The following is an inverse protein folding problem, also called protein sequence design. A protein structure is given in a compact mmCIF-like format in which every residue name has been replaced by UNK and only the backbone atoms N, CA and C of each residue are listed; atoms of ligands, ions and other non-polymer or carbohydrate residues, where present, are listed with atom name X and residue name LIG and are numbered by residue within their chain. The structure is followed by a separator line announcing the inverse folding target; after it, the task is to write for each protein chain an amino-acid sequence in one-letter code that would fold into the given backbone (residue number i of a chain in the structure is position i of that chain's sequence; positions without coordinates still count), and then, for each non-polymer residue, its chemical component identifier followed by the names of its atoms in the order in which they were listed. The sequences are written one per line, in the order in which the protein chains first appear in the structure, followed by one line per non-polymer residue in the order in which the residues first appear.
data_IF_142638172911
#
_entry.id   IF_142638172911
#
_cell.length_a   1.000
_cell.length_b   1.000
_cell.length_c   1.000
_cell.angle_alpha   90.00
_cell.angle_beta   90.00
_cell.angle_gamma   90.00
#
_symmetry.space_group_name_H-M   'P 1'
#
loop_
_entity.id
_entity.type
_entity.pdbx_description
1 polymer ?
#
# COMPACT_ATOMS: atom_id res chain seq x y z
N UNK A 1 -7.42 -14.70 32.29
CA UNK A 1 -6.32 -13.83 31.42
C UNK A 1 -7.33 -13.42 30.29
N UNK A 2 -6.88 -11.89 30.20
CA UNK A 2 -7.57 -11.30 29.33
C UNK A 2 -7.41 -11.66 28.18
N UNK A 3 -8.64 -12.20 27.48
CA UNK A 3 -8.79 -12.29 25.89
C UNK A 3 -7.53 -11.20 24.84
N UNK A 4 -7.22 -11.27 23.72
CA UNK A 4 -6.42 -10.74 23.12
C UNK A 4 -7.22 -10.07 22.12
N UNK A 5 -7.49 -9.07 22.16
CA UNK A 5 -7.68 -7.95 21.40
C UNK A 5 -7.64 -7.82 20.11
N UNK A 6 -8.14 -7.60 19.11
CA UNK A 6 -7.06 -6.93 17.32
C UNK A 6 -7.60 -5.46 17.14
N UNK A 7 -6.33 -5.03 16.49
CA UNK A 7 -6.81 -3.98 16.00
C UNK A 7 -7.34 -3.72 15.02
N UNK A 8 -8.92 -2.93 14.76
CA UNK A 8 -9.66 -2.92 14.02
C UNK A 8 -9.28 -1.98 12.39
N UNK A 9 -9.92 -2.68 11.53
CA UNK A 9 -10.01 -2.11 10.13
C UNK A 9 -11.20 -1.87 9.57
N UNK A 10 -11.96 -0.74 8.99
CA UNK A 10 -12.94 -0.47 8.90
C UNK A 10 -13.15 -0.50 7.03
N UNK A 11 -14.15 -1.10 6.74
CA UNK A 11 -14.56 -0.87 5.49
C UNK A 11 -16.14 -0.12 5.58
N UNK A 12 -16.41 0.58 4.53
CA UNK A 12 -18.34 0.64 4.52
C UNK A 12 -19.31 -0.55 3.87
N UNK A 13 -18.62 -1.10 3.28
CA UNK A 13 -19.48 -2.57 3.03
C UNK A 13 -18.29 -4.16 2.89
N UNK A 14 -18.57 -4.93 3.11
CA UNK A 14 -18.06 -6.15 3.18
C UNK A 14 -18.70 -7.19 1.98
N UNK A 15 -19.65 -6.97 1.36
CA UNK A 15 -20.62 -7.24 0.10
C UNK A 15 -19.61 -7.22 -0.91
N UNK A 16 -19.19 -7.95 -1.59
CA UNK A 16 -18.59 -8.15 -2.85
C UNK A 16 -16.78 -8.54 -2.85
N UNK A 17 -16.39 -8.38 -1.51
CA UNK A 17 -15.14 -8.46 -0.64
C UNK A 17 -15.29 -10.20 -0.81
N UNK A 18 -14.21 -10.91 -0.39
CA UNK A 18 -13.70 -11.94 -0.05
C UNK A 18 -13.79 -11.92 1.15
N UNK A 19 -13.99 -11.17 1.91
CA UNK A 19 -13.93 -10.99 3.34
C UNK A 19 -15.00 -10.69 4.76
N UNK A 20 -15.05 -11.70 5.69
CA UNK A 20 -16.16 -11.81 6.34
C UNK A 20 -16.01 -10.48 7.06
N UNK A 21 -17.51 -10.33 7.68
CA UNK A 21 -17.46 -9.42 8.99
C UNK A 21 -16.77 -10.01 9.91
N UNK A 22 -16.31 -9.43 11.19
CA UNK A 22 -15.39 -9.96 12.54
C UNK A 22 -14.29 -11.00 11.97
N UNK A 23 -13.74 -11.25 10.83
CA UNK A 23 -12.77 -11.71 10.18
C UNK A 23 -11.52 -11.50 10.94
N UNK A 24 -10.18 -12.29 11.09
CA UNK A 24 -9.21 -11.73 11.63
C UNK A 24 -7.96 -12.19 10.56
N UNK A 25 -7.44 -11.08 9.92
CA UNK A 25 -6.32 -11.53 8.72
C UNK A 25 -5.11 -10.79 9.09
N UNK A 26 -4.35 -11.58 8.56
CA UNK A 26 -2.89 -10.83 8.15
C UNK A 26 -2.69 -9.37 7.30
N UNK A 27 -2.17 -8.28 7.74
CA UNK A 27 -2.27 -6.84 7.23
C UNK A 27 -0.96 -6.33 7.44
N UNK A 28 -1.09 -5.72 6.24
CA UNK A 28 0.12 -5.04 6.19
C UNK A 28 0.49 -3.79 5.62
N UNK A 29 0.81 -2.68 6.38
CA UNK A 29 1.52 -1.27 6.49
C UNK A 29 2.75 -1.47 5.52
N UNK A 30 2.87 -0.45 4.15
CA UNK A 30 3.39 -0.11 3.63
C UNK A 30 3.89 1.14 2.66
N UNK A 31 4.56 2.19 3.29
CA UNK A 31 4.85 3.29 2.83
C UNK A 31 6.06 3.94 2.50
N UNK A 32 6.54 4.01 1.17
CA UNK A 32 8.01 4.97 1.10
C UNK A 32 8.12 5.80 1.52
N UNK A 33 9.30 5.97 2.26
CA UNK A 33 9.81 7.33 2.99
C UNK A 33 10.61 8.29 1.47
N UNK A 34 9.86 9.66 1.42
CA UNK A 34 10.89 10.53 0.03
C UNK A 34 11.44 10.79 0.53
N UNK A 35 12.66 10.86 -0.16
CA UNK A 35 13.83 12.03 -0.32
C UNK A 35 13.59 13.46 -0.23
N UNK A 36 12.67 14.17 0.79
CA UNK A 36 12.57 15.65 0.93
C UNK A 36 13.40 16.88 0.49
N UNK A 37 14.98 16.72 0.37
CA UNK A 37 15.79 17.51 -0.38
C UNK A 37 15.83 16.77 -1.88
N UNK A 38 15.54 16.17 -2.18
CA UNK A 38 15.60 15.77 -3.67
C UNK A 38 13.71 16.51 -4.48
N UNK A 39 13.00 15.86 -3.33
CA UNK A 39 11.43 16.20 -3.50
C UNK A 39 11.54 18.15 -3.94
N UNK A 40 12.18 18.55 -3.08
CA UNK A 40 12.16 19.92 -2.83
C UNK A 40 12.28 20.53 -4.90
N UNK A 41 13.65 20.18 -4.83
CA UNK A 41 14.02 20.25 -6.15
C UNK A 41 13.98 19.60 -7.53
N UNK A 42 13.74 18.23 -7.01
CA UNK A 42 13.05 17.63 -8.25
C UNK A 42 11.41 17.81 -8.80
N UNK A 43 10.54 18.35 -9.13
CA UNK A 43 9.33 18.49 -9.29
C UNK A 43 8.94 16.85 -9.61
N UNK A 44 9.41 16.32 -10.79
CA UNK A 44 8.99 15.08 -12.12
C UNK A 44 9.24 13.82 -10.77
N UNK A 45 10.56 13.62 -9.87
CA UNK A 45 11.11 13.06 -8.56
C UNK A 45 9.52 12.97 -7.18
N UNK A 46 9.32 14.10 -7.32
CA UNK A 46 8.21 14.02 -6.14
C UNK A 46 6.73 13.46 -6.82
N UNK A 47 6.51 13.73 -7.81
CA UNK A 47 5.46 13.38 -8.65
C UNK A 47 5.36 11.75 -9.00
N UNK A 48 6.63 11.08 -9.26
CA UNK A 48 6.92 9.98 -9.04
C UNK A 48 6.61 9.25 -7.96
N UNK A 49 7.37 9.86 -6.84
CA UNK A 49 7.12 9.05 -5.50
C UNK A 49 5.69 9.11 -5.07
N UNK A 50 5.35 10.03 -5.32
CA UNK A 50 3.36 10.29 -5.36
C UNK A 50 3.03 8.95 -6.09
N UNK A 51 3.02 8.56 -7.51
CA UNK A 51 2.35 7.79 -8.19
C UNK A 51 3.21 6.61 -7.27
N UNK A 52 3.98 6.21 -7.13
CA UNK A 52 4.80 5.19 -6.62
C UNK A 52 3.73 4.28 -5.07
N UNK A 53 3.33 5.17 -4.57
CA UNK A 53 2.10 4.78 -3.37
C UNK A 53 1.43 4.08 -3.78
N UNK A 54 0.12 4.19 -5.13
CA UNK A 54 -0.50 3.40 -5.42
C UNK A 54 -0.14 2.13 -6.31
N UNK A 55 1.03 2.48 -6.91
CA UNK A 55 1.13 1.51 -8.01
C UNK A 55 2.15 0.37 -6.89
N UNK A 56 2.71 0.59 -5.77
CA UNK A 56 3.36 -0.45 -4.75
C UNK A 56 2.47 -1.29 -4.29
N UNK A 57 0.94 -1.17 -3.86
CA UNK A 57 -0.09 -1.59 -3.54
C UNK A 57 -0.27 -2.74 -4.65
N UNK A 58 -0.70 -2.35 -5.88
CA UNK A 58 -0.99 -2.77 -6.76
C UNK A 58 -0.08 -4.11 -7.38
N UNK A 59 1.16 -4.06 -7.03
CA UNK A 59 2.69 -4.63 -7.58
C UNK A 59 2.23 -5.71 -6.23
N UNK A 60 1.87 -5.21 -5.01
CA UNK A 60 1.68 -6.23 -3.92
C UNK A 60 0.70 -7.53 -4.39
N UNK A 61 -0.67 -6.64 -5.04
CA UNK A 61 -1.84 -7.39 -4.78
C UNK A 61 -1.70 -8.27 -6.04
N UNK A 62 -0.70 -8.00 -7.10
CA UNK A 62 -1.21 -9.31 -8.04
C UNK A 62 0.56 -10.22 -8.21
N UNK A 63 1.11 -9.49 -7.31
CA UNK A 63 2.61 -11.02 -6.51
C UNK A 63 1.84 -11.65 -5.83
N UNK A 64 0.81 -11.69 -4.92
CA UNK A 64 0.29 -12.23 -3.85
C UNK A 64 -1.33 -12.71 -4.62
N UNK A 65 -1.79 -12.65 -5.27
CA UNK A 65 -3.14 -12.41 -5.77
C UNK A 65 -3.84 -14.28 -5.09
N UNK A 66 -3.06 -14.93 -5.24
CA UNK A 66 -3.37 -16.38 -4.73
C UNK A 66 -4.04 -16.21 -3.29
N UNK A 67 -3.35 -15.43 -2.31
CA UNK A 67 -4.13 -14.75 -1.13
C UNK A 67 -4.83 -14.80 -0.82
N UNK A 68 -5.43 -13.84 -1.88
CA UNK A 68 -6.44 -12.98 -1.98
C UNK A 68 -6.85 -11.28 -1.21
N UNK A 69 -5.58 -10.60 -1.56
CA UNK A 69 -5.24 -9.12 -0.74
C UNK A 69 -6.57 -8.26 -1.48
N UNK A 70 -6.70 -7.54 0.03
CA UNK A 70 -7.77 -5.91 -0.31
C UNK A 70 -6.10 -5.01 -0.24
N UNK A 71 -6.75 -4.00 -0.69
CA UNK A 71 -6.27 -2.71 -0.51
C UNK A 71 -7.56 -1.91 0.62
N UNK A 72 -7.51 -1.55 1.81
CA UNK A 72 -8.64 -0.87 2.12
C UNK A 72 -7.74 0.17 3.27
N UNK A 73 -8.38 1.68 3.07
CA UNK A 73 -7.97 2.62 3.69
C UNK A 73 -9.32 3.29 4.48
N UNK A 74 -8.38 3.50 5.65
CA UNK A 74 -8.75 4.04 7.06
C UNK A 74 -8.05 4.93 7.63
N UNK A 75 -8.93 6.53 7.75
CA UNK A 75 -8.13 7.88 7.69
C UNK A 75 -7.18 8.35 6.44
N UNK A 76 -7.68 7.75 5.35
CA UNK A 76 -6.54 7.88 4.60
C UNK A 76 -5.53 6.91 4.35
N UNK A 77 -5.01 6.27 5.28
CA UNK A 77 -4.17 5.52 5.43
C UNK A 77 -4.75 4.28 4.67
N UNK A 78 -3.75 4.17 3.61
CA UNK A 78 -3.95 2.59 2.91
C UNK A 78 -3.07 1.27 3.64
N UNK A 79 -3.85 0.18 3.56
CA UNK A 79 -3.45 -1.08 4.27
C UNK A 79 -3.82 -1.99 3.62
N UNK A 80 -3.29 -3.22 3.48
CA UNK A 80 -3.02 -4.55 2.31
C UNK A 80 -3.86 -5.52 3.52
N UNK A 81 -5.22 -6.32 3.61
CA UNK A 81 -5.46 -7.09 4.12
C UNK A 81 -4.83 -8.59 3.49
N UNK A 82 -4.98 -9.65 3.84
CA UNK A 82 -4.53 -11.13 2.78
C UNK A 82 -5.80 -11.86 3.74
N UNK A 83 -6.79 -12.61 2.76
CA UNK A 83 -7.79 -13.00 3.26
C UNK A 83 -7.35 -14.84 3.94
N UNK A 84 -6.16 -15.44 3.02
CA UNK A 84 -5.60 -16.61 3.28
C UNK A 84 -4.14 -16.25 4.43
N UNK A 85 -3.22 -17.23 4.52
CA UNK A 85 -2.47 -17.84 5.56
C UNK A 85 -1.65 -16.40 4.00
N UNK A 86 -0.77 -16.08 4.10
CA UNK A 86 0.30 -15.40 3.30
C UNK A 86 1.88 -15.28 4.10
N UNK A 87 2.87 -15.74 3.64
CA UNK A 87 4.19 -16.02 4.70
C UNK A 87 4.59 -14.29 4.48
N UNK A 88 4.68 -13.80 5.47
CA UNK A 88 5.06 -12.52 5.72
C UNK A 88 6.44 -11.95 5.79
N UNK A 89 7.38 -13.41 5.74
CA UNK A 89 8.79 -13.16 5.69
C UNK A 89 8.90 -12.86 3.90
N UNK A 90 8.02 -13.57 2.87
CA UNK A 90 7.81 -13.32 1.67
C UNK A 90 7.67 -12.22 1.21
N UNK A 91 6.18 -11.73 1.62
CA UNK A 91 5.86 -10.16 1.63
C UNK A 91 6.72 -9.25 2.10
N UNK A 92 7.80 -9.41 3.38
CA UNK A 92 8.52 -8.47 3.40
C UNK A 92 9.59 -8.61 2.25
N UNK A 93 10.48 -9.92 2.10
CA UNK A 93 11.36 -9.50 0.60
C UNK A 93 11.04 -8.93 -0.71
N UNK A 94 9.18 -9.15 -0.88
CA UNK A 94 9.22 -8.39 -1.81
C UNK A 94 9.10 -7.18 -1.88
N UNK A 95 8.63 -6.53 -0.59
CA UNK A 95 8.83 -4.95 -0.19
C UNK A 95 10.24 -4.66 -0.33
N UNK A 96 11.10 -5.42 0.04
CA UNK A 96 12.68 -4.87 -0.13
C UNK A 96 13.26 -5.12 -0.90
N UNK A 97 12.16 -6.03 -2.40
CA UNK A 97 13.08 -5.82 -3.51
C UNK A 97 12.45 -4.21 -5.04
N UNK A 98 10.92 -4.35 -3.92
CA UNK A 98 10.15 -2.72 -4.28
C UNK A 98 11.40 -1.48 -4.25
N UNK A 99 12.27 -1.68 -2.75
CA UNK A 99 13.18 -0.65 -2.55
C UNK A 99 13.97 -0.64 -3.12
N UNK A 100 15.02 -1.74 -3.24
CA UNK A 100 15.73 -2.15 -4.35
C UNK A 100 15.58 -1.42 -6.13
N UNK A 101 14.44 -1.90 -6.71
CA UNK A 101 14.13 -1.18 -7.51
C UNK A 101 13.54 -0.05 -7.91
N UNK A 102 13.65 0.80 -7.18
CA UNK A 102 13.38 2.57 -6.62
C UNK A 102 14.64 2.78 -7.22
N UNK A 103 15.59 1.92 -5.92
CA UNK A 103 16.64 2.52 -5.64
C UNK A 103 17.36 2.38 -7.20
N UNK A 104 17.32 1.47 -7.88
CA UNK A 104 18.44 1.02 -9.30
C UNK A 104 17.42 2.18 -9.90
N UNK A 105 15.92 2.64 -10.10
CA UNK A 105 15.28 3.29 -11.18
C UNK A 105 15.83 4.66 -10.97
N UNK A 106 16.13 5.39 -9.63
CA UNK A 106 15.99 6.93 -9.19
C UNK A 106 17.54 6.92 -8.90
N UNK A 107 18.53 6.61 -8.43
CA UNK A 107 19.95 6.40 -7.65
C UNK A 107 20.03 6.48 -6.20
N UNK A 108 18.39 7.11 -5.69
CA UNK A 108 18.17 7.07 -4.22
C UNK A 108 17.90 6.27 -3.63
N UNK A 109 18.40 5.55 -2.33
CA UNK A 109 18.58 4.63 -1.98
C UNK A 109 16.94 4.93 -0.39
N UNK A 110 15.66 4.27 -1.00
CA UNK A 110 14.55 4.70 -0.38
C UNK A 110 14.75 4.03 1.01
N UNK A 111 14.19 4.39 1.92
CA UNK A 111 13.30 3.48 2.96
C UNK A 111 11.93 3.60 2.80
N UNK A 112 11.22 2.51 3.58
CA UNK A 112 9.70 2.59 3.64
C UNK A 112 9.30 2.39 5.67
N UNK A 113 7.96 3.13 5.94
CA UNK A 113 7.39 2.88 7.13
C UNK A 113 7.13 1.13 6.54
N UNK A 114 7.30 0.14 7.43
CA UNK A 114 6.80 -1.42 7.32
C UNK A 114 5.97 -1.53 8.87
N UNK A 115 5.20 -2.27 8.53
CA UNK A 115 4.09 -3.34 9.62
C UNK A 115 3.67 -3.91 9.57
N UNK A 116 3.59 -5.03 9.70
CA UNK A 116 3.15 -6.56 10.14
C UNK A 116 2.35 -6.87 10.95
N UNK A 117 1.14 -7.10 10.99
CA UNK A 117 0.23 -7.39 12.23
C UNK A 117 -1.34 -8.38 11.48
N UNK A 118 -2.12 -8.50 12.66
CA UNK A 118 -3.12 -9.49 12.58
C UNK A 118 -4.38 -8.40 13.08
N UNK A 119 -4.82 -7.81 12.50
CA UNK A 119 -6.13 -7.04 12.19
C UNK A 119 -7.80 -7.51 12.29
N UNK A 120 -8.65 -7.14 12.59
CA UNK A 120 -9.91 -7.59 12.64
C UNK A 120 -10.56 -6.61 11.69
N UNK A 121 -11.20 -6.96 10.64
CA UNK A 121 -11.95 -6.84 9.49
C UNK A 121 -13.33 -6.57 9.68
N UNK A 122 -14.39 -5.28 9.94
CA UNK A 122 -15.08 -5.17 10.44
C UNK A 122 -15.89 -3.69 9.18
N UNK A 123 -17.12 -4.26 9.43
CA UNK A 123 -18.51 -3.44 8.31
C UNK A 123 -18.49 -2.18 9.30
N UNK A 124 -18.51 -1.05 8.88
CA UNK A 124 -19.27 0.33 9.10
C UNK A 124 -20.65 -0.12 9.92
N UNK A 125 -21.16 0.16 10.89
CA UNK A 125 -22.58 0.19 11.15
C UNK A 125 -23.14 -1.19 11.44
N UNK A 126 -22.14 -1.94 11.72
CA UNK A 126 -22.68 -3.30 11.81
C UNK A 126 -21.89 -4.00 13.40
N UNK A 127 -22.68 -4.28 14.35
CA UNK A 127 -22.10 -4.85 15.38
C UNK A 127 -21.40 -5.78 15.37
N UNK A 128 -20.50 -6.42 16.09
CA UNK A 128 -19.56 -7.63 16.58
C UNK A 128 -20.13 -8.90 16.92
N UNK A 129 -19.91 -9.94 16.24
CA UNK A 129 -20.28 -10.87 16.32
C UNK A 129 -20.43 -11.56 17.86
N UNK A 130 -21.46 -11.40 18.34
CA UNK A 130 -21.28 -11.94 19.98
C UNK A 130 -19.99 -12.95 20.67
N UNK A 131 -19.57 -13.61 19.45
CA UNK A 131 -18.64 -14.58 19.68
C UNK A 131 -17.32 -14.13 19.92
N UNK A 132 -17.10 -13.03 19.41
CA UNK A 132 -15.42 -12.30 18.68
C UNK A 132 -15.95 -10.82 19.48
N UNK A 133 -17.09 -10.18 20.03
CA UNK A 133 -17.14 -8.89 20.56
C UNK A 133 -16.00 -8.69 21.81
N UNK A 134 -15.82 -9.97 22.71
CA UNK A 134 -14.20 -9.45 23.18
C UNK A 134 -13.38 -9.50 22.73
N UNK A 135 -13.15 -9.80 21.54
CA UNK A 135 -11.97 -9.44 20.77
C UNK A 135 -11.19 -8.20 19.98
N UNK A 136 -12.79 -7.29 19.53
CA UNK A 136 -12.55 -6.29 19.06
C UNK A 136 -11.59 -5.45 19.77
N UNK A 137 -10.15 -4.71 19.38
CA UNK A 137 -9.68 -3.90 19.89
C UNK A 137 -10.08 -2.48 19.41
N UNK A 138 -9.04 -1.14 19.48
CA UNK A 138 -9.24 0.00 18.70
C UNK A 138 -9.13 0.29 17.58
N UNK A 139 -9.59 1.19 17.06
CA UNK A 139 -9.33 1.29 15.13
C UNK A 139 -7.44 1.37 15.29
N UNK A 140 -7.41 0.76 14.08
CA UNK A 140 -5.72 0.44 14.01
C UNK A 140 -4.96 1.83 14.07
N UNK A 141 -5.49 2.49 13.37
CA UNK A 141 -4.71 4.23 13.16
C UNK A 141 -4.76 5.06 13.97
N UNK A 142 -5.91 4.89 15.46
CA UNK A 142 -5.96 5.18 16.31
C UNK A 142 -5.04 4.30 17.72
N UNK A 143 -5.11 2.90 17.94
CA UNK A 143 -4.00 2.58 18.59
C UNK A 143 -2.50 2.59 18.53
N UNK A 144 -2.40 2.36 20.27
CA UNK A 144 -0.85 2.66 19.97
C UNK A 144 -0.26 1.62 19.36
N UNK A 145 -0.50 0.25 19.13
CA UNK A 145 -0.18 -0.28 18.30
C UNK A 145 0.58 -0.33 17.00
N UNK A 146 -0.54 0.66 16.72
CA UNK A 146 0.21 1.21 15.04
C UNK A 146 1.55 2.03 14.86
N UNK A 147 1.48 3.02 15.50
CA UNK A 147 3.15 3.79 16.33
C UNK A 147 4.33 2.70 16.97
N UNK A 148 3.85 1.62 18.04
CA UNK A 148 4.90 0.76 18.71
C UNK A 148 5.40 -0.35 17.44
N UNK A 149 4.43 -0.98 16.46
CA UNK A 149 5.01 -1.69 15.43
C UNK A 149 5.52 -1.07 14.48
N UNK A 150 5.37 -0.12 13.84
CA UNK A 150 5.91 0.79 12.78
C UNK A 150 7.26 0.56 13.09
N UNK A 151 8.21 -0.51 11.21
CA UNK A 151 9.55 -0.70 11.53
C UNK A 151 9.61 0.49 10.15
N UNK A 152 11.36 0.75 10.45
CA UNK A 152 11.91 1.02 9.09
C UNK A 152 12.46 0.14 7.77
N UNK A 153 12.07 -0.34 7.11
CA UNK A 153 12.54 -1.12 6.34
C UNK A 153 13.24 -0.85 5.04
N UNK A 154 14.48 -0.96 5.14
CA UNK A 154 15.45 -0.96 3.96
C UNK A 154 15.45 -1.96 3.00
N UNK A 155 15.78 -1.36 1.85
CA UNK A 155 16.36 -1.93 0.68
C UNK A 155 17.51 -2.83 0.61
N UNK A 156 17.69 -4.03 0.42
CA UNK A 156 19.06 -4.76 0.18
C UNK A 156 20.48 -3.77 -0.71
N UNK A 157 19.73 -2.75 -1.03
CA UNK A 157 20.91 -2.02 -1.95
C UNK A 157 21.43 -2.95 -3.21
N UNK A 158 21.15 -3.87 -3.51
CA UNK A 158 21.15 -4.60 -4.68
C UNK A 158 20.47 -3.30 -5.90
N UNK A 159 21.23 -3.31 -7.22
CA UNK A 159 20.60 -3.00 -8.47
C UNK A 159 19.96 -4.13 -8.74
N UNK A 160 18.24 -4.28 -8.83
CA UNK A 160 17.67 -4.91 -9.07
C UNK A 160 16.63 -4.75 -10.49
N UNK A 161 16.34 -4.89 -11.57
CA UNK A 161 14.92 -4.37 -12.88
C UNK A 161 14.36 -5.73 -13.08
N UNK A 162 13.20 -5.78 -12.08
CA UNK A 162 12.27 -7.10 -12.20
C UNK A 162 10.80 -6.93 -13.09
N UNK A 163 11.13 -5.47 -13.19
CA UNK A 163 9.66 -4.69 -13.83
C UNK A 163 8.32 -4.87 -13.05
N UNK A 164 8.95 -4.79 -11.26
CA UNK A 164 7.54 -4.54 -10.30
C UNK A 164 7.11 -3.19 -10.24
N UNK A 165 8.31 -2.01 -10.89
CA UNK A 165 7.42 -0.68 -10.79
C UNK A 165 7.77 0.18 -11.81
N UNK A 166 7.27 0.80 -12.61
CA UNK A 166 7.47 1.53 -13.92
C UNK A 166 8.54 2.41 -13.31
N UNK A 167 10.11 2.68 -14.06
CA UNK A 167 10.94 2.73 -13.84
C UNK A 167 10.89 4.32 -13.98
N UNK A 168 11.41 5.22 -13.08
CA UNK A 168 11.43 6.85 -13.32
C UNK A 168 11.62 7.33 -14.46
N UNK A 169 12.81 7.12 -15.38
CA UNK A 169 12.75 7.59 -16.51
C UNK A 169 11.42 7.06 -17.91
N UNK A 170 11.02 6.07 -17.60
CA UNK A 170 9.84 5.85 -18.48
C UNK A 170 8.70 6.52 -17.77
N UNK A 171 8.49 6.95 -16.23
CA UNK A 171 7.53 7.57 -15.87
C UNK A 171 7.42 8.97 -16.54
N UNK A 172 8.41 9.43 -16.56
CA UNK A 172 8.81 11.27 -17.02
C UNK A 172 8.41 10.78 -18.70
N UNK A 173 8.92 9.92 -19.92
CA UNK A 173 8.06 10.13 -20.86
C UNK A 173 6.83 9.72 -20.88
N UNK A 174 5.90 9.20 -20.14
CA UNK A 174 4.77 8.58 -20.10
C UNK A 174 3.86 10.10 -19.88
N UNK A 175 4.67 10.48 -18.71
CA UNK A 175 3.94 12.29 -18.50
C UNK A 175 3.83 12.92 -19.61
N UNK A 176 5.09 13.35 -20.10
CA UNK A 176 5.32 14.38 -21.43
C UNK A 176 4.67 13.41 -22.62
N UNK A 177 3.57 12.53 -22.91
CA UNK A 177 3.63 11.69 -23.99
C UNK A 177 1.77 12.01 -23.32
N UNK A 178 1.67 12.05 -22.20
CA UNK A 178 0.17 12.11 -21.81
C UNK A 178 -0.43 14.14 -21.78
N UNK A 179 0.95 14.63 -21.50
CA UNK A 179 0.77 16.24 -22.04
C UNK A 179 0.96 16.73 -23.17
N UNK A 180 1.44 15.87 -24.21
CA UNK A 180 1.48 16.25 -25.77
C UNK A 180 -0.29 15.99 -25.98
N UNK A 181 -0.79 14.62 -25.98
CA UNK A 181 -1.73 14.47 -26.36
C UNK A 181 -3.14 15.09 -25.78
N UNK A 182 -2.68 15.80 -24.61
CA UNK A 182 -3.84 16.67 -23.86
C UNK A 182 -3.81 18.13 -25.01
N UNK A 183 -2.53 18.61 -25.60
CA UNK A 183 -2.44 19.71 -26.18
C UNK A 183 -3.08 19.60 -27.67
N UNK A 184 -3.17 18.00 -28.37
CA UNK A 184 -3.34 17.82 -29.44
C UNK A 184 -4.70 17.91 -29.86
N UNK A 185 -4.96 16.87 -28.62
CA UNK A 185 -6.97 17.22 -28.34
C UNK A 185 -7.76 18.26 -27.83
N UNK A 186 -6.78 19.58 -28.19
CA UNK A 186 -7.90 20.99 -28.39
C UNK A 186 -7.45 21.15 -29.55
N UNK A 187 -6.70 20.57 -30.78
CA UNK A 187 -7.21 20.78 -31.99
C UNK A 187 -8.72 20.35 -32.20
N UNK A 188 -9.95 21.42 -31.93
CA UNK A 188 -11.46 21.39 -31.79
C UNK A 188 -11.84 19.65 -33.02
N UNK A 189 -12.54 19.11 -32.19
CA UNK A 189 -13.40 18.72 -32.70
C UNK A 189 -14.70 18.86 -33.25
N UNK A 190 -14.63 19.87 -34.26
CA UNK A 190 -16.01 20.39 -35.08
C UNK A 190 -16.60 18.72 -35.40
N UNK A 191 -17.86 18.84 -34.63
CA UNK A 191 -18.77 17.58 -34.70
C UNK A 191 -19.69 18.18 -35.76
N UNK A 192 -19.66 17.88 -37.38
CA UNK A 192 -20.21 18.11 -37.94
C UNK A 192 -22.06 16.58 -37.73
#
# INVERSE_FOLDING_TARGET
MSQKQYPVLYATKTKGTFFKHCSINPTLYFEMIKDEERAKTDADYNLYMDAMVDECYDALIHKFITSQPLKVTNDKIPFLIFKSNVDMRVVKMFCQAILDEVYESTGTDHQAKYMELKTMFMQMDKDPSPFKAGKVGEKLTQSSIFQDQLQILEGSHKKIDSGIITPFKEYILLKQENTQNKSDSNEDIVEW
#
